data_IF_161767239949
#
_entry.id   IF_161767239949
#
_cell.length_a   1.000
_cell.length_b   1.000
_cell.length_c   1.000
_cell.angle_alpha   90.00
_cell.angle_beta   90.00
_cell.angle_gamma   90.00
#
_symmetry.space_group_name_H-M   'P 1'
#
loop_
_entity.id
_entity.type
_entity.pdbx_description
1 polymer ?
#
# COMPACT_ATOMS: atom_id res chain seq x y z
N UNK A 1 87.29 -34.58 -13.55
CA UNK A 1 85.04 -33.95 -13.66
C UNK A 1 84.62 -33.51 -12.14
N UNK A 2 84.83 -32.19 -12.23
CA UNK A 2 84.10 -32.16 -10.72
C UNK A 2 81.73 -32.39 -10.68
N UNK A 3 81.82 -33.41 -10.35
CA UNK A 3 80.37 -33.66 -9.69
C UNK A 3 79.40 -32.45 -9.64
N UNK A 4 79.06 -31.25 -9.83
CA UNK A 4 78.68 -30.18 -9.14
C UNK A 4 77.04 -30.71 -8.60
N UNK A 5 77.12 -30.44 -7.48
CA UNK A 5 76.03 -31.07 -6.64
C UNK A 5 74.42 -30.90 -7.01
N UNK A 6 73.67 -32.19 -7.18
CA UNK A 6 72.31 -32.55 -7.06
C UNK A 6 71.36 -32.16 -6.10
N UNK A 7 71.80 -31.18 -5.33
CA UNK A 7 70.76 -30.40 -4.18
C UNK A 7 69.93 -29.68 -4.14
N UNK A 8 70.26 -28.38 -4.71
CA UNK A 8 69.33 -27.11 -5.54
C UNK A 8 68.99 -27.26 -5.90
N UNK A 9 68.61 -28.24 -7.21
CA UNK A 9 67.76 -28.90 -7.97
C UNK A 9 66.34 -29.32 -7.60
N UNK A 10 66.54 -30.53 -6.43
CA UNK A 10 65.51 -31.12 -6.06
C UNK A 10 64.23 -30.18 -5.27
N UNK A 11 64.85 -29.46 -4.79
CA UNK A 11 64.72 -27.84 -3.52
C UNK A 11 64.03 -27.17 -4.53
N UNK A 12 64.42 -26.79 -5.74
CA UNK A 12 64.01 -26.33 -6.51
C UNK A 12 62.73 -26.88 -7.30
N UNK A 13 62.93 -28.10 -7.90
CA UNK A 13 61.83 -29.27 -8.22
C UNK A 13 60.29 -28.65 -7.44
N UNK A 14 60.39 -29.03 -6.17
CA UNK A 14 59.45 -28.96 -4.84
C UNK A 14 58.66 -27.43 -4.97
N UNK A 15 59.75 -26.76 -4.55
CA UNK A 15 59.17 -25.62 -4.76
C UNK A 15 58.08 -25.01 -6.25
N UNK A 16 59.05 -25.32 -7.39
CA UNK A 16 58.00 -25.12 -8.53
C UNK A 16 56.93 -25.90 -8.67
N UNK A 17 57.06 -27.17 -8.02
CA UNK A 17 55.73 -28.06 -7.74
C UNK A 17 54.75 -27.66 -6.94
N UNK A 18 54.92 -27.15 -5.75
CA UNK A 18 53.99 -26.13 -5.22
C UNK A 18 53.62 -25.12 -5.21
N UNK A 19 54.12 -24.77 -5.87
CA UNK A 19 53.50 -23.32 -6.77
C UNK A 19 52.86 -23.74 -8.00
N UNK A 20 53.37 -24.55 -9.08
CA UNK A 20 52.40 -25.34 -10.09
C UNK A 20 51.12 -25.91 -9.25
N UNK A 21 50.36 -26.59 -8.44
CA UNK A 21 49.36 -26.86 -7.64
C UNK A 21 48.77 -25.80 -6.91
N UNK A 22 49.42 -24.93 -6.53
CA UNK A 22 48.67 -23.69 -6.01
C UNK A 22 48.16 -23.32 -7.26
N UNK A 23 48.52 -22.76 -8.47
CA UNK A 23 47.97 -22.06 -9.53
C UNK A 23 47.51 -22.92 -10.04
N UNK A 24 47.31 -24.25 -10.09
CA UNK A 24 46.33 -25.05 -10.65
C UNK A 24 44.89 -24.88 -9.43
N UNK A 25 44.95 -24.78 -8.57
CA UNK A 25 43.99 -24.91 -7.78
C UNK A 25 43.36 -23.45 -7.63
N UNK A 26 44.11 -21.76 -7.98
CA UNK A 26 43.58 -21.09 -8.74
C UNK A 26 42.48 -20.93 -9.81
N UNK A 27 43.00 -21.49 -10.91
CA UNK A 27 42.47 -21.93 -12.04
C UNK A 27 41.15 -22.71 -11.99
N UNK A 28 41.23 -23.92 -10.83
CA UNK A 28 40.12 -24.24 -10.64
C UNK A 28 38.98 -23.94 -10.35
N UNK A 29 39.55 -22.91 -8.98
CA UNK A 29 38.78 -21.62 -8.49
C UNK A 29 37.93 -20.82 -9.46
N UNK A 30 39.15 -20.39 -10.97
CA UNK A 30 38.71 -19.21 -11.10
C UNK A 30 37.82 -20.14 -12.33
N UNK A 31 37.71 -21.34 -12.58
CA UNK A 31 36.84 -21.74 -13.75
C UNK A 31 35.52 -22.23 -12.86
N UNK A 32 35.65 -22.71 -11.46
CA UNK A 32 34.22 -22.47 -11.02
C UNK A 32 33.70 -21.13 -10.75
N UNK A 33 34.31 -20.34 -10.79
CA UNK A 33 33.81 -18.55 -10.22
C UNK A 33 33.02 -18.49 -11.60
N UNK A 34 33.65 -18.95 -13.02
CA UNK A 34 33.08 -18.22 -14.28
C UNK A 34 32.27 -19.51 -15.20
N UNK A 35 32.19 -20.50 -14.35
CA UNK A 35 31.38 -21.35 -15.01
C UNK A 35 30.00 -21.23 -14.05
N UNK A 36 29.67 -21.77 -12.78
CA UNK A 36 28.95 -22.05 -11.95
C UNK A 36 28.29 -20.62 -11.41
N UNK A 37 28.84 -19.82 -11.37
CA UNK A 37 28.65 -18.64 -10.49
C UNK A 37 28.07 -17.33 -11.20
N UNK A 38 28.65 -17.47 -13.31
CA UNK A 38 28.23 -16.92 -13.64
C UNK A 38 27.09 -15.87 -13.73
N UNK A 39 26.17 -16.75 -14.14
CA UNK A 39 24.80 -16.58 -13.56
C UNK A 39 24.21 -15.87 -12.58
N UNK A 40 25.00 -16.00 -11.08
CA UNK A 40 24.79 -15.25 -10.07
C UNK A 40 25.74 -14.36 -10.32
N UNK A 41 26.60 -13.78 -10.46
CA UNK A 41 27.45 -12.39 -10.94
C UNK A 41 26.52 -11.89 -11.93
N UNK A 42 26.57 -12.21 -13.30
CA UNK A 42 25.76 -11.37 -13.89
C UNK A 42 24.60 -10.86 -13.57
N UNK A 43 23.85 -11.53 -12.55
CA UNK A 43 22.30 -10.90 -12.57
C UNK A 43 22.81 -9.86 -11.24
N UNK A 44 23.73 -10.38 -9.99
CA UNK A 44 24.50 -8.96 -9.38
C UNK A 44 24.83 -8.18 -9.97
N UNK A 45 25.36 -7.92 -10.91
CA UNK A 45 25.88 -7.16 -11.86
C UNK A 45 25.06 -6.24 -12.65
N UNK A 46 23.76 -6.89 -12.86
CA UNK A 46 22.54 -6.28 -13.55
C UNK A 46 21.70 -5.92 -12.56
N UNK A 47 21.46 -5.93 -11.64
CA UNK A 47 20.91 -5.23 -10.19
C UNK A 47 21.59 -4.15 -9.61
N UNK A 48 23.07 -3.86 -9.95
CA UNK A 48 23.47 -2.86 -9.81
C UNK A 48 24.00 -2.16 -10.93
N UNK A 49 23.92 -2.43 -12.33
CA UNK A 49 24.20 -1.60 -13.06
C UNK A 49 22.25 -0.69 -13.77
N UNK A 50 20.90 -1.41 -13.17
CA UNK A 50 20.00 -1.24 -13.62
C UNK A 50 19.29 -0.67 -12.57
N UNK A 51 18.57 0.33 -12.49
CA UNK A 51 17.49 1.29 -11.45
C UNK A 51 16.30 0.77 -11.93
N UNK A 52 15.77 -0.09 -10.90
CA UNK A 52 14.29 -0.65 -11.03
C UNK A 52 13.23 0.81 -10.62
N UNK A 53 12.78 1.18 -11.50
CA UNK A 53 11.37 2.38 -11.29
C UNK A 53 10.05 1.76 -11.06
N UNK A 54 9.68 1.70 -10.04
CA UNK A 54 8.02 0.81 -10.38
C UNK A 54 7.03 1.22 -10.61
N UNK A 55 6.75 0.76 -11.43
CA UNK A 55 5.09 1.87 -12.19
C UNK A 55 3.66 1.01 -11.25
N UNK A 56 2.89 1.92 -10.34
CA UNK A 56 1.85 1.38 -9.88
C UNK A 56 1.31 0.61 -10.24
N UNK A 57 0.50 -0.39 -10.16
CA UNK A 57 -0.78 -1.09 -10.99
C UNK A 57 -2.16 -0.20 -10.47
N UNK A 58 -3.33 0.38 -11.12
CA UNK A 58 -4.15 0.40 -10.77
C UNK A 58 -4.99 -0.72 -10.02
N UNK A 59 -5.82 0.13 -8.63
CA UNK A 59 -6.28 -0.82 -7.83
C UNK A 59 -7.75 -1.21 -8.57
N UNK A 60 -8.10 -2.28 -8.02
CA UNK A 60 -9.60 -2.88 -8.69
C UNK A 60 -10.46 -1.51 -8.42
N UNK A 61 -11.55 -2.13 -9.17
CA UNK A 61 -12.77 -0.73 -8.65
C UNK A 61 -13.54 -1.64 -8.02
N UNK A 62 -14.69 -1.19 -6.58
CA UNK A 62 -15.50 -1.72 -6.52
C UNK A 62 -16.98 -1.14 -6.69
N UNK A 63 -17.53 -2.07 -7.12
CA UNK A 63 -18.90 -1.81 -7.57
C UNK A 63 -19.88 -2.44 -6.49
N UNK A 64 -20.71 -1.69 -6.33
CA UNK A 64 -22.25 -1.80 -5.65
C UNK A 64 -22.91 -3.20 -6.12
N UNK A 65 -24.09 -3.59 -5.61
CA UNK A 65 -25.38 -4.68 -6.17
C UNK A 65 -26.10 -4.49 -8.11
N UNK A 66 -26.18 -3.06 -8.17
CA UNK A 66 -25.97 -2.34 -9.22
C UNK A 66 -25.28 -2.15 -10.68
N UNK A 67 -23.95 -2.57 -10.14
CA UNK A 67 -22.66 -2.17 -11.22
C UNK A 67 -22.15 -0.40 -11.03
N UNK A 68 -22.93 -0.11 -10.07
CA UNK A 68 -22.31 1.58 -9.63
C UNK A 68 -21.49 1.41 -9.13
N UNK A 69 -20.29 2.48 -9.43
CA UNK A 69 -18.92 2.13 -8.59
C UNK A 69 -18.68 3.15 -7.46
N UNK A 70 -18.43 2.32 -6.29
CA UNK A 70 -18.76 2.69 -4.97
C UNK A 70 -16.71 3.21 -4.57
N UNK A 71 -15.90 2.76 -4.93
CA UNK A 71 -14.31 3.18 -4.90
C UNK A 71 -13.86 2.67 -6.19
N UNK A 72 -13.27 3.63 -6.82
CA UNK A 72 -12.66 4.18 -7.98
C UNK A 72 -11.09 4.33 -7.89
N UNK A 73 -10.44 4.78 -9.09
CA UNK A 73 -8.88 5.29 -8.65
C UNK A 73 -9.10 6.85 -9.09
N UNK A 74 -8.60 7.89 -8.80
CA UNK A 74 -8.14 9.21 -9.49
C UNK A 74 -6.46 8.98 -9.51
N UNK A 75 -5.85 9.59 -10.89
CA UNK A 75 -4.71 9.38 -11.24
C UNK A 75 -3.84 10.71 -10.55
N UNK A 76 -2.73 10.52 -9.97
CA UNK A 76 -2.08 11.90 -9.12
C UNK A 76 -0.68 11.37 -9.36
N UNK A 77 0.43 12.51 -8.93
CA UNK A 77 1.67 11.86 -9.26
C UNK A 77 1.91 12.38 -7.77
N UNK A 78 3.38 11.81 -7.64
CA UNK A 78 4.44 11.79 -6.25
C UNK A 78 5.48 12.21 -7.01
N UNK A 79 5.64 13.48 -6.60
CA UNK A 79 6.63 14.36 -6.28
C UNK A 79 7.97 14.11 -5.34
N UNK A 80 8.99 13.99 -5.98
CA UNK A 80 10.34 12.97 -5.74
C UNK A 80 11.70 13.91 -6.14
N UNK A 81 12.76 14.16 -5.18
CA UNK A 81 14.00 14.62 -5.71
C UNK A 81 14.95 13.84 -5.29
N UNK A 82 16.30 14.08 -6.05
CA UNK A 82 17.17 13.16 -6.24
C UNK A 82 18.27 13.88 -5.62
N UNK A 83 18.58 13.98 -4.31
CA UNK A 83 20.11 15.01 -4.30
C UNK A 83 21.30 15.21 -4.84
N UNK A 84 21.54 13.78 -5.66
CA UNK A 84 22.94 14.01 -6.48
C UNK A 84 22.85 14.90 -7.66
N UNK A 85 21.62 14.64 -8.03
CA UNK A 85 21.19 15.30 -9.83
C UNK A 85 20.74 16.47 -9.68
N UNK A 86 20.79 17.06 -8.52
CA UNK A 86 20.31 18.67 -8.65
C UNK A 86 21.32 19.35 -8.77
N UNK A 87 21.67 20.53 -10.00
CA UNK A 87 22.60 21.44 -9.83
C UNK A 87 21.98 22.64 -9.19
N UNK A 88 20.92 23.42 -9.63
CA UNK A 88 20.28 24.30 -8.43
C UNK A 88 19.57 24.38 -7.31
N UNK A 89 20.03 24.44 -6.25
CA UNK A 89 19.28 23.76 -5.17
C UNK A 89 17.77 25.27 -4.93
N UNK A 90 18.10 25.98 -5.18
CA UNK A 90 17.77 27.57 -4.58
C UNK A 90 16.10 27.77 -5.78
N UNK A 91 16.53 27.55 -7.31
CA UNK A 91 15.46 27.17 -7.84
C UNK A 91 14.55 25.97 -7.88
N UNK A 92 14.89 24.99 -7.88
CA UNK A 92 14.13 23.60 -7.13
C UNK A 92 13.57 23.92 -5.93
N UNK A 93 14.13 24.72 -4.86
CA UNK A 93 12.82 24.86 -3.93
C UNK A 93 11.91 26.21 -3.74
N UNK A 94 12.18 27.74 -5.00
CA UNK A 94 11.51 28.20 -5.07
C UNK A 94 10.63 27.99 -6.07
N UNK A 95 10.39 26.88 -6.97
CA UNK A 95 9.42 26.16 -7.89
C UNK A 95 8.96 25.45 -7.12
N UNK A 96 9.39 24.36 -6.21
CA UNK A 96 8.31 23.60 -5.64
C UNK A 96 8.04 24.32 -4.57
N UNK A 97 7.65 25.09 -3.68
CA UNK A 97 7.31 25.69 -2.73
C UNK A 97 6.16 26.28 -3.88
N UNK A 98 6.45 27.27 -4.61
CA UNK A 98 4.99 27.76 -5.70
C UNK A 98 4.13 27.27 -5.59
N UNK A 99 4.24 26.10 -6.55
CA UNK A 99 3.37 25.13 -7.20
C UNK A 99 2.85 24.43 -5.78
N UNK A 100 3.70 23.89 -5.26
CA UNK A 100 3.14 22.42 -4.63
C UNK A 100 2.03 23.37 -3.06
N UNK A 101 1.97 24.75 -2.90
CA UNK A 101 1.88 25.90 -1.45
C UNK A 101 2.38 24.91 -0.37
N UNK A 102 3.67 24.75 -0.64
CA UNK A 102 4.60 24.32 0.49
C UNK A 102 5.69 25.54 1.27
N UNK A 103 5.69 25.40 2.45
CA UNK A 103 6.25 26.79 3.04
C UNK A 103 8.63 26.26 2.78
N UNK A 104 9.30 27.04 1.94
CA UNK A 104 10.54 27.00 1.54
C UNK A 104 11.23 26.38 2.73
N UNK A 105 11.26 26.87 4.05
CA UNK A 105 12.17 26.43 4.84
C UNK A 105 11.95 24.58 4.75
N UNK A 106 10.37 24.21 4.82
CA UNK A 106 10.24 22.75 4.56
C UNK A 106 10.80 22.35 3.46
N UNK A 107 10.95 22.74 2.45
CA UNK A 107 11.13 22.23 1.08
C UNK A 107 12.77 22.27 0.94
N UNK A 108 13.37 22.89 1.14
CA UNK A 108 15.01 23.43 1.54
C UNK A 108 15.44 22.12 2.38
N UNK A 109 14.99 21.46 3.42
CA UNK A 109 15.48 20.75 4.36
C UNK A 109 15.06 19.76 3.94
N UNK A 110 14.38 19.14 2.79
CA UNK A 110 14.01 17.95 1.69
C UNK A 110 15.19 17.99 0.75
N UNK A 111 15.32 19.05 0.23
CA UNK A 111 15.92 18.83 -1.03
C UNK A 111 17.70 19.02 -0.52
N UNK A 112 17.64 19.68 0.58
CA UNK A 112 19.34 19.60 1.40
C UNK A 112 19.56 18.31 1.63
N UNK A 113 18.79 17.40 1.80
CA UNK A 113 19.13 16.46 2.74
C UNK A 113 19.74 15.30 1.44
N UNK A 114 20.69 14.88 2.12
CA UNK A 114 21.66 14.14 1.23
C UNK A 114 20.80 12.15 1.23
N UNK A 115 20.06 12.33 0.92
CA UNK A 115 19.29 11.30 0.18
C UNK A 115 19.35 10.80 -1.51
N UNK A 116 19.43 9.29 -1.64
CA UNK A 116 19.27 9.32 -2.94
C UNK A 116 17.62 9.47 -3.80
N UNK A 117 16.66 9.13 -2.64
CA UNK A 117 14.88 9.87 -3.38
C UNK A 117 14.54 10.64 -1.83
N UNK A 118 14.02 11.39 -1.95
CA UNK A 118 13.37 12.32 -0.84
C UNK A 118 11.98 12.30 -1.44
N UNK A 119 10.80 11.59 -1.02
CA UNK A 119 9.73 12.24 -1.40
C UNK A 119 9.32 13.69 -0.37
N UNK A 120 9.19 14.74 -1.49
CA UNK A 120 8.25 16.27 -0.96
C UNK A 120 6.76 16.00 -0.69
N UNK A 121 6.10 15.53 -1.81
CA UNK A 121 4.50 15.70 -1.76
C UNK A 121 4.02 14.31 -2.33
N UNK A 122 3.06 13.69 -1.72
CA UNK A 122 2.14 12.74 -2.63
C UNK A 122 1.16 13.27 -2.93
N UNK A 123 -0.09 12.33 -3.66
CA UNK A 123 -1.54 12.80 -4.06
C UNK A 123 -1.18 14.39 -4.71
N UNK A 124 -0.36 14.47 -5.35
CA UNK A 124 -0.45 15.89 -6.28
C UNK A 124 -1.52 15.94 -7.28
N UNK A 125 -2.03 16.77 -7.55
CA UNK A 125 -2.88 17.22 -8.93
C UNK A 125 -2.30 16.34 -10.30
N UNK A 126 -2.56 16.06 -11.59
CA UNK A 126 -2.30 16.09 -12.83
C UNK A 126 -1.65 17.11 -13.29
N UNK A 127 -2.56 18.19 -13.39
CA UNK A 127 -2.16 19.48 -13.75
C UNK A 127 -1.01 20.13 -13.13
N UNK A 128 -0.85 20.20 -11.80
CA UNK A 128 -0.02 20.91 -11.07
C UNK A 128 1.33 20.05 -11.36
N UNK A 129 1.45 18.76 -11.51
CA UNK A 129 2.44 17.89 -11.73
C UNK A 129 3.11 18.19 -13.27
N UNK A 130 1.94 18.32 -14.36
CA UNK A 130 2.64 18.31 -15.45
C UNK A 130 3.27 19.78 -15.53
N UNK A 131 2.54 20.79 -15.12
CA UNK A 131 3.30 22.18 -15.18
C UNK A 131 4.82 22.12 -14.18
N UNK A 132 5.25 21.43 -13.23
CA UNK A 132 6.18 21.19 -12.60
C UNK A 132 7.07 19.99 -13.63
N UNK A 133 6.82 18.90 -14.63
CA UNK A 133 7.29 18.42 -15.55
C UNK A 133 8.02 19.53 -16.64
N UNK A 134 6.97 20.80 -16.99
CA UNK A 134 7.55 21.55 -17.87
C UNK A 134 8.66 22.58 -17.50
N UNK A 135 8.92 22.64 -16.38
CA UNK A 135 9.31 23.49 -15.76
C UNK A 135 11.23 22.93 -16.10
N UNK A 136 11.79 21.06 -16.37
CA UNK A 136 13.19 20.13 -16.73
C UNK A 136 13.48 20.72 -15.32
N UNK A 137 13.46 20.65 -13.94
CA UNK A 137 14.09 20.56 -12.86
C UNK A 137 15.27 19.45 -12.55
N UNK A 138 16.57 19.99 -13.05
CA UNK A 138 17.52 19.02 -12.53
C UNK A 138 17.04 18.04 -11.38
N UNK A 139 17.06 16.77 -11.16
CA UNK A 139 16.75 15.79 -9.89
C UNK A 139 15.49 15.92 -9.50
N UNK A 140 14.23 16.40 -10.18
CA UNK A 140 12.87 16.47 -9.48
C UNK A 140 12.27 15.37 -10.34
N UNK A 141 11.72 14.24 -9.94
CA UNK A 141 11.21 12.96 -10.68
C UNK A 141 9.33 13.98 -10.43
N UNK A 142 9.02 13.31 -11.08
CA UNK A 142 7.59 13.11 -11.45
C UNK A 142 6.78 11.59 -11.51
N UNK A 143 6.67 11.04 -10.74
CA UNK A 143 5.99 9.41 -10.94
C UNK A 143 4.78 9.63 -10.68
N UNK A 144 4.35 8.62 -11.67
CA UNK A 144 2.90 8.71 -11.63
C UNK A 144 2.01 7.62 -10.62
N UNK A 145 1.00 7.55 -10.08
CA UNK A 145 0.60 6.95 -8.76
C UNK A 145 -1.05 7.10 -9.00
N UNK A 146 -2.09 6.18 -8.45
CA UNK A 146 -3.29 6.36 -8.06
C UNK A 146 -3.73 6.61 -6.42
N UNK A 147 -4.41 7.61 -6.39
CA UNK A 147 -5.29 7.67 -5.32
C UNK A 147 -6.48 7.31 -5.07
N UNK A 148 -7.06 6.53 -4.35
CA UNK A 148 -8.25 6.01 -4.06
C UNK A 148 -9.42 6.96 -3.85
N UNK A 149 -10.44 7.49 -4.55
CA UNK A 149 -11.48 7.84 -4.59
C UNK A 149 -12.86 7.22 -4.29
N UNK A 150 -13.73 7.92 -3.38
CA UNK A 150 -14.82 7.13 -2.98
C UNK A 150 -15.53 8.53 -3.28
N UNK A 151 -16.31 8.12 -3.94
CA UNK A 151 -17.82 8.82 -4.94
C UNK A 151 -19.16 9.30 -4.28
N UNK A 152 -19.30 8.37 -2.90
CA UNK A 152 -20.17 8.45 -1.62
C UNK A 152 -19.62 8.92 -0.56
N UNK A 153 -18.30 9.22 -0.01
CA UNK A 153 -17.77 9.58 0.99
C UNK A 153 -17.73 9.17 2.40
N UNK A 154 -18.79 9.64 3.30
CA UNK A 154 -19.20 8.40 4.01
C UNK A 154 -20.25 7.57 4.42
N UNK A 155 -20.70 7.16 3.17
CA UNK A 155 -21.86 6.36 2.96
C UNK A 155 -21.23 4.99 2.55
N UNK A 156 -21.99 3.96 3.45
CA UNK A 156 -21.42 2.73 3.41
C UNK A 156 -19.41 2.21 4.53
N UNK A 157 -19.09 3.48 4.66
CA UNK A 157 -17.60 3.97 5.04
C UNK A 157 -16.75 3.30 5.61
N UNK A 158 -17.83 2.49 7.07
CA UNK A 158 -17.27 1.26 8.02
C UNK A 158 -16.93 0.35 7.27
N UNK A 159 -18.14 -0.15 6.46
CA UNK A 159 -18.09 -1.66 5.27
C UNK A 159 -17.27 -1.51 4.23
N UNK A 160 -17.06 -0.61 3.62
CA UNK A 160 -15.93 -0.45 2.22
C UNK A 160 -14.87 -0.28 3.35
N UNK A 161 -14.36 0.79 3.76
CA UNK A 161 -13.44 1.24 4.27
C UNK A 161 -12.62 2.25 3.76
N UNK A 162 -11.11 1.84 3.99
CA UNK A 162 -10.13 3.16 2.93
C UNK A 162 -9.10 2.08 3.23
N UNK A 163 -8.22 3.49 2.03
CA UNK A 163 -6.91 2.99 1.59
C UNK A 163 -5.70 3.83 2.46
N UNK A 164 -4.58 3.62 2.69
CA UNK A 164 -3.45 4.25 2.99
C UNK A 164 -3.24 5.46 2.21
N UNK A 165 -1.75 6.14 2.49
CA UNK A 165 -1.03 7.04 1.56
C UNK A 165 -0.73 6.71 0.89
N UNK A 166 -0.20 4.88 0.66
CA UNK A 166 0.74 4.33 -0.37
C UNK A 166 -0.86 3.36 -0.95
N UNK A 167 -2.11 3.76 -1.10
CA UNK A 167 -2.91 3.03 -1.72
C UNK A 167 -2.97 1.25 -1.41
N UNK A 168 -2.66 0.92 0.01
CA UNK A 168 -2.85 -0.17 0.40
C UNK A 168 -4.13 -0.17 1.50
N UNK A 169 -4.93 -1.37 1.63
CA UNK A 169 -5.86 -0.97 2.09
C UNK A 169 -5.59 -1.40 3.85
N UNK A 170 -6.86 -0.26 4.54
CA UNK A 170 -6.49 -0.06 6.09
C UNK A 170 -7.97 -0.76 6.91
N UNK A 171 -9.06 -0.30 6.48
CA UNK A 171 -10.34 -1.16 6.97
C UNK A 171 -11.16 -1.69 5.81
N UNK A 172 -12.10 -2.56 6.53
CA UNK A 172 -13.41 -2.62 6.06
C UNK A 172 -13.42 -4.03 4.93
N UNK A 173 -13.73 -3.88 3.65
CA UNK A 173 -13.57 -4.34 2.34
C UNK A 173 -12.20 -4.04 1.46
N UNK A 174 -11.52 -2.85 1.90
CA UNK A 174 -10.13 -2.67 1.45
C UNK A 174 -9.09 -3.35 1.52
N UNK A 175 -9.26 -3.81 3.03
CA UNK A 175 -8.29 -4.50 3.58
C UNK A 175 -8.42 -6.27 3.79
N UNK A 176 -9.96 -6.73 3.38
CA UNK A 176 -10.16 -7.77 3.44
C UNK A 176 -9.71 -8.64 2.19
N UNK A 177 -9.57 -7.78 1.29
CA UNK A 177 -9.96 -8.19 -0.50
C UNK A 177 -8.77 -6.84 -0.99
N UNK A 178 -7.63 -6.88 -0.68
CA UNK A 178 -6.29 -6.39 -0.90
C UNK A 178 -5.89 -6.75 -1.42
N UNK A 179 -5.70 -8.42 -1.39
CA UNK A 179 -4.74 -9.43 -2.34
C UNK A 179 -5.59 -9.13 -3.76
N UNK A 180 -6.63 -9.01 -3.69
CA UNK A 180 -7.03 -9.12 -5.26
C UNK A 180 -7.20 -7.75 -5.86
N UNK A 181 -7.38 -6.54 -5.06
CA UNK A 181 -7.87 -5.56 -5.20
C UNK A 181 -6.19 -4.82 -5.60
N UNK A 182 -5.29 -5.03 -5.26
CA UNK A 182 -4.20 -4.05 -5.19
C UNK A 182 -3.47 -4.28 -6.77
N UNK A 183 -3.80 -5.63 -7.38
CA UNK A 183 -2.99 -5.49 -8.77
C UNK A 183 -1.49 -6.33 -8.67
N UNK A 184 -0.56 -5.83 -9.31
CA UNK A 184 0.62 -6.51 -9.63
C UNK A 184 1.71 -5.19 -10.58
N UNK A 185 2.43 -4.22 -9.56
CA UNK A 185 2.99 -3.36 -9.54
C UNK A 185 4.02 -4.02 -11.03
N UNK A 186 3.97 -2.21 -11.93
CA UNK A 186 5.36 -2.96 -13.17
C UNK A 186 6.27 -2.32 -12.97
N UNK A 187 7.07 -2.60 -13.47
CA UNK A 187 8.82 -1.83 -13.40
C UNK A 187 9.41 -1.60 -15.24
N UNK A 188 9.85 -0.13 -14.73
CA UNK A 188 10.95 0.47 -15.57
C UNK A 188 12.10 -0.08 -15.39
N UNK A 189 12.95 -0.71 -16.34
CA UNK A 189 14.50 -1.43 -16.24
C UNK A 189 15.12 0.08 -16.55
N UNK A 190 16.05 0.79 -15.97
CA UNK A 190 16.90 2.33 -16.70
C UNK A 190 17.94 1.97 -16.70
N UNK A 191 19.14 1.69 -17.26
CA UNK A 191 20.32 1.66 -17.74
C UNK A 191 21.07 2.79 -16.87
N UNK A 192 21.63 2.65 -15.61
CA UNK A 192 22.55 3.72 -14.99
C UNK A 192 23.99 4.02 -14.91
N UNK A 193 24.19 4.72 -14.50
CA UNK A 193 25.61 5.27 -14.64
C UNK A 193 25.94 4.71 -12.91
N UNK A 194 27.23 4.59 -12.40
CA UNK A 194 27.71 3.95 -11.40
C UNK A 194 26.97 5.89 -10.24
N UNK A 195 26.83 6.52 -10.70
CA UNK A 195 26.41 7.46 -9.74
C UNK A 195 24.90 7.91 -9.99
N UNK A 196 24.38 6.76 -10.60
CA UNK A 196 23.12 7.21 -10.82
C UNK A 196 22.41 7.26 -11.90
N UNK A 197 22.72 8.32 -13.06
CA UNK A 197 22.26 8.95 -13.84
C UNK A 197 22.37 7.97 -14.97
N UNK A 198 20.55 8.07 -15.58
CA UNK A 198 20.45 7.31 -16.53
C UNK A 198 21.05 7.62 -17.61
N UNK A 199 21.54 6.71 -18.36
CA UNK A 199 22.00 7.18 -20.07
C UNK A 199 21.64 7.11 -20.92
N UNK A 200 21.22 7.97 -21.38
CA UNK A 200 20.48 8.23 -22.61
C UNK A 200 20.79 7.46 -23.84
N UNK A 201 19.19 7.11 -24.36
CA UNK A 201 19.14 6.14 -25.70
C UNK A 201 19.59 4.95 -24.99
N UNK A 202 19.80 4.44 -23.56
CA UNK A 202 20.18 2.89 -23.58
C UNK A 202 18.97 1.82 -23.44
N UNK A 203 18.47 1.08 -23.76
CA UNK A 203 17.53 -0.02 -24.40
C UNK A 203 16.66 0.08 -22.34
N UNK A 204 15.31 0.62 -22.91
CA UNK A 204 14.59 0.13 -21.82
C UNK A 204 13.93 -0.70 -21.54
N UNK A 205 14.10 -1.53 -20.61
CA UNK A 205 12.80 -2.68 -20.52
C UNK A 205 11.84 -2.16 -19.80
N UNK A 206 10.64 -2.84 -19.99
CA UNK A 206 9.30 -2.19 -19.41
C UNK A 206 8.36 -3.03 -19.40
N UNK A 207 8.09 -3.38 -18.07
CA UNK A 207 6.91 -4.21 -17.52
C UNK A 207 6.17 -3.69 -17.33
N UNK A 208 5.03 -3.69 -17.81
CA UNK A 208 3.55 -3.29 -17.59
C UNK A 208 2.98 -3.73 -16.41
N UNK A 209 2.10 -2.96 -15.67
CA UNK A 209 1.63 -3.44 -14.42
C UNK A 209 0.69 -4.20 -14.84
N UNK A 210 -0.13 -4.74 -14.20
CA UNK A 210 -1.60 -5.72 -13.85
C UNK A 210 -2.28 -4.87 -13.13
N UNK A 211 -3.63 -4.69 -13.52
CA UNK A 211 -4.65 -4.26 -12.67
C UNK A 211 -4.82 -4.65 -11.88
N UNK A 212 -5.75 -4.62 -10.55
CA UNK A 212 -6.41 -5.57 -9.50
C UNK A 212 -7.72 -5.83 -10.57
N UNK A 213 -8.03 -6.79 -9.52
CA UNK A 213 -9.32 -7.16 -9.97
C UNK A 213 -10.80 -6.69 -9.34
N UNK A 214 -11.47 -6.32 -10.16
CA UNK A 214 -12.40 -5.62 -9.30
C UNK A 214 -13.16 -6.34 -8.61
N UNK A 215 -14.22 -5.66 -7.94
CA UNK A 215 -15.06 -6.18 -6.85
C UNK A 215 -16.38 -5.74 -6.95
N UNK A 216 -17.48 -7.19 -7.24
CA UNK A 216 -18.69 -7.10 -6.97
C UNK A 216 -19.53 -6.97 -5.74
N UNK A 217 -20.13 -6.39 -4.93
CA UNK A 217 -20.55 -6.30 -3.71
C UNK A 217 -22.29 -6.60 -3.55
N UNK A 218 -22.71 -7.07 -2.74
CA UNK A 218 -24.18 -7.22 -2.63
C UNK A 218 -24.81 -6.37 -2.02
N UNK A 219 -24.09 -5.20 -1.51
CA UNK A 219 -24.53 -4.04 -0.98
C UNK A 219 -25.35 -2.79 -2.17
N UNK A 220 -26.28 -3.06 -2.21
CA UNK A 220 -27.23 -1.66 -3.36
C UNK A 220 -26.96 -0.29 -2.18
N UNK A 221 -26.62 0.73 -2.99
CA UNK A 221 -26.25 1.93 -2.21
C UNK A 221 -27.75 2.70 -2.10
N UNK A 222 -28.43 2.62 -2.76
CA UNK A 222 -29.89 3.33 -2.18
C UNK A 222 -30.82 2.60 -0.90
N UNK A 223 -30.67 1.27 -1.03
CA UNK A 223 -31.10 0.82 0.44
C UNK A 223 -29.77 1.28 1.85
N UNK A 224 -28.91 1.20 1.07
CA UNK A 224 -28.18 1.76 2.44
C UNK A 224 -28.19 3.05 2.45
N UNK A 225 -28.76 3.75 1.77
CA UNK A 225 -29.24 5.31 2.10
C UNK A 225 -29.87 5.49 2.79
N UNK A 226 -31.30 4.77 2.68
CA UNK A 226 -32.72 4.67 3.58
C UNK A 226 -32.24 4.60 5.02
N UNK A 227 -31.17 3.52 5.02
CA UNK A 227 -30.86 2.68 6.41
C UNK A 227 -29.99 3.96 7.52
N UNK A 228 -29.33 4.25 6.25
CA UNK A 228 -28.59 5.41 7.13
C UNK A 228 -29.16 6.82 7.62
N UNK A 229 -30.23 7.32 6.80
CA UNK A 229 -31.26 7.90 7.12
C UNK A 229 -31.65 8.17 8.37
N UNK A 230 -32.86 6.26 8.23
CA UNK A 230 -33.21 6.33 9.40
C UNK A 230 -32.65 5.99 10.55
N UNK A 231 -31.14 5.68 10.87
CA UNK A 231 -30.59 5.40 11.90
C UNK A 231 -30.25 6.96 12.09
N UNK A 232 -29.56 8.09 11.27
CA UNK A 232 -29.65 9.12 11.88
C UNK A 232 -30.41 10.00 12.43
N UNK A 233 -31.76 9.53 11.66
CA UNK A 233 -33.22 10.19 12.25
C UNK A 233 -33.04 9.67 14.00
N UNK A 234 -32.96 8.38 14.12
CA UNK A 234 -33.39 7.56 15.55
C UNK A 234 -31.87 8.34 16.42
N UNK A 235 -31.38 8.53 15.96
CA UNK A 235 -29.97 8.95 16.75
C UNK A 235 -30.29 10.11 17.35
N UNK A 236 -30.06 11.10 16.55
CA UNK A 236 -30.43 12.28 16.30
C UNK A 236 -31.90 12.57 17.58
N UNK A 237 -33.26 11.58 17.44
CA UNK A 237 -34.36 11.93 18.90
C UNK A 237 -33.65 11.46 19.49
N UNK A 238 -32.89 10.20 19.84
CA UNK A 238 -32.41 9.77 21.26
C UNK A 238 -31.23 10.94 21.80
N UNK A 239 -30.72 11.36 21.02
CA UNK A 239 -29.14 12.72 21.83
C UNK A 239 -28.12 11.28 21.74
N UNK A 240 -28.00 10.34 20.91
CA UNK A 240 -27.00 9.51 21.42
C UNK A 240 -25.89 10.03 20.96
N UNK A 241 -24.84 9.72 21.49
CA UNK A 241 -23.48 9.81 21.45
C UNK A 241 -22.66 9.62 20.52
N UNK A 242 -22.22 10.77 19.56
CA UNK A 242 -21.18 10.04 18.48
C UNK A 242 -19.96 10.81 18.40
N UNK A 243 -18.55 10.48 18.01
CA UNK A 243 -17.65 11.00 18.12
C UNK A 243 -17.43 12.34 17.09
N UNK A 244 -18.38 12.67 16.48
CA UNK A 244 -18.60 14.27 15.85
C UNK A 244 -18.82 15.25 16.63
N UNK A 245 -19.26 14.46 18.13
CA UNK A 245 -19.80 15.86 19.15
C UNK A 245 -18.88 16.45 20.11
N UNK A 246 -17.30 15.80 19.85
CA UNK A 246 -16.31 16.11 20.17
C UNK A 246 -15.40 16.75 19.56
N UNK A 247 -15.73 17.40 17.99
CA UNK A 247 -14.58 18.41 17.50
C UNK A 247 -14.71 19.59 18.18
N UNK A 248 -13.73 19.87 18.30
CA UNK A 248 -12.86 21.24 18.65
C UNK A 248 -12.98 21.42 20.48
N UNK A 249 -12.55 20.08 21.30
CA UNK A 249 -12.34 20.07 22.70
C UNK A 249 -10.64 19.55 22.83
N UNK A 250 -9.80 20.45 23.32
CA UNK A 250 -8.45 19.71 23.97
C UNK A 250 -8.80 18.39 24.65
N UNK A 251 -8.82 17.28 23.87
CA UNK A 251 -8.52 15.87 24.54
C UNK A 251 -7.15 15.71 24.93
N UNK A 252 -6.51 14.78 25.42
CA UNK A 252 -5.73 14.29 25.79
C UNK A 252 -5.16 12.94 24.44
N UNK A 253 -4.23 12.79 23.65
CA UNK A 253 -4.09 11.95 22.93
C UNK A 253 -4.16 10.94 23.00
N UNK A 254 -4.25 9.65 24.06
CA UNK A 254 -5.14 8.89 23.86
C UNK A 254 -6.46 8.93 23.84
N UNK A 255 -7.57 9.87 24.43
CA UNK A 255 -8.76 10.35 24.31
C UNK A 255 -8.99 10.34 23.02
N UNK A 256 -8.22 11.11 21.75
CA UNK A 256 -8.34 11.08 20.59
C UNK A 256 -7.94 10.57 19.72
N UNK A 257 -7.22 9.45 20.12
CA UNK A 257 -6.75 7.94 19.33
C UNK A 257 -7.84 7.30 19.97
N UNK A 258 -8.67 7.50 20.98
CA UNK A 258 -10.08 6.42 21.25
C UNK A 258 -10.99 6.94 20.26
N UNK A 259 -11.16 7.95 20.05
CA UNK A 259 -12.46 8.28 19.20
C UNK A 259 -11.76 8.53 17.78
N UNK A 260 -10.72 8.47 17.58
CA UNK A 260 -9.93 7.71 16.10
C UNK A 260 -10.44 6.46 15.61
N UNK A 261 -10.42 5.70 16.79
CA UNK A 261 -10.87 4.41 16.46
C UNK A 261 -12.29 3.68 16.45
N UNK A 262 -12.87 4.44 17.25
CA UNK A 262 -14.64 4.50 17.22
C UNK A 262 -14.78 4.74 15.99
N UNK A 263 -14.44 6.20 15.32
CA UNK A 263 -15.04 6.53 14.02
C UNK A 263 -14.86 5.34 13.14
N UNK A 264 -14.04 4.92 13.21
CA UNK A 264 -13.53 3.12 11.79
C UNK A 264 -14.47 2.21 12.55
N UNK A 265 -14.57 2.07 13.83
CA UNK A 265 -14.92 0.58 13.65
C UNK A 265 -16.10 0.44 13.53
N UNK A 266 -16.55 -0.97 13.02
CA UNK A 266 -18.45 -0.61 12.45
C UNK A 266 -18.72 -1.73 13.69
N UNK A 267 -19.28 -1.45 14.29
CA UNK A 267 -19.96 -1.36 15.53
C UNK A 267 -21.17 -3.03 15.58
N UNK A 268 -21.52 -3.12 13.64
CA UNK A 268 -22.36 -4.58 13.99
C UNK A 268 -21.44 -5.35 14.17
N UNK A 269 -20.19 -5.54 13.15
CA UNK A 269 -19.20 -6.55 13.52
C UNK A 269 -18.63 -6.88 14.94
N UNK A 270 -18.11 -5.45 15.45
CA UNK A 270 -17.27 -5.74 16.50
C UNK A 270 -17.66 -5.69 18.07
N UNK A 271 -19.13 -4.98 17.94
CA UNK A 271 -19.26 -4.78 19.29
C UNK A 271 -20.43 -5.42 20.05
N UNK A 272 -20.40 -6.37 20.93
CA UNK A 272 -21.15 -7.29 21.65
C UNK A 272 -22.48 -6.49 22.39
N UNK A 273 -23.51 -6.74 22.01
CA UNK A 273 -24.94 -5.82 22.88
C UNK A 273 -25.68 -7.30 23.35
N UNK A 274 -26.26 -6.27 24.65
CA UNK A 274 -27.17 -7.57 24.87
C UNK A 274 -28.42 -7.47 24.17
N UNK A 275 -29.26 -9.14 23.88
CA UNK A 275 -30.00 -8.89 22.64
C UNK A 275 -31.84 -8.49 23.10
N UNK A 276 -31.67 -8.22 24.84
CA UNK A 276 -32.92 -8.00 25.73
C UNK A 276 -34.06 -8.90 24.77
N UNK A 277 -35.23 -8.69 24.61
CA UNK A 277 -36.93 -9.16 24.50
C UNK A 277 -36.68 -9.69 22.90
N UNK A 278 -35.79 -9.12 22.14
CA UNK A 278 -35.71 -9.60 20.62
C UNK A 278 -34.86 -11.10 20.62
N UNK A 279 -34.17 -12.03 22.04
CA UNK A 279 -34.27 -13.20 22.37
C UNK A 279 -35.20 -13.89 22.54
N UNK A 280 -36.22 -13.22 23.34
CA UNK A 280 -37.17 -14.07 23.41
C UNK A 280 -37.92 -14.81 22.58
N UNK A 281 -37.89 -14.59 21.28
CA UNK A 281 -38.17 -15.04 20.16
C UNK A 281 -37.43 -16.83 19.92
N UNK A 282 -35.98 -16.60 20.48
CA UNK A 282 -35.09 -18.06 20.35
C UNK A 282 -35.90 -19.09 21.18
N UNK A 283 -36.26 -18.34 22.63
CA UNK A 283 -36.54 -19.30 23.89
C UNK A 283 -37.53 -19.31 23.23
N UNK A 284 -38.74 -19.06 22.48
CA UNK A 284 -40.02 -19.36 22.84
C UNK A 284 -39.90 -20.53 21.66
N UNK A 285 -39.07 -20.17 20.48
CA UNK A 285 -38.98 -21.38 19.05
C UNK A 285 -38.47 -23.01 19.96
N UNK A 286 -37.60 -22.63 21.27
CA UNK A 286 -36.92 -23.50 22.07
C UNK A 286 -38.31 -24.59 22.73
N UNK A 287 -38.42 -23.43 23.66
CA UNK A 287 -39.74 -24.22 24.11
C UNK A 287 -41.27 -24.66 22.90
N UNK A 288 -41.22 -24.53 22.37
CA UNK A 288 -42.23 -25.15 21.08
C UNK A 288 -41.90 -26.41 20.79
N UNK A 289 -39.92 -26.19 20.19
CA UNK A 289 -39.54 -27.52 19.90
C UNK A 289 -39.28 -28.49 20.95
N UNK A 290 -38.91 -28.12 21.98
CA UNK A 290 -39.15 -29.21 23.31
C UNK A 290 -40.47 -29.59 23.71
N UNK A 291 -41.54 -29.54 22.64
CA UNK A 291 -43.18 -29.64 23.29
C UNK A 291 -43.41 -28.73 24.83
N UNK A 292 -42.89 -28.46 25.73
CA UNK A 292 -42.97 -27.56 27.17
C UNK A 292 -44.04 -26.59 26.87
N UNK A 293 -44.70 -26.00 25.39
CA UNK A 293 -45.97 -25.13 24.80
C UNK A 293 -46.36 -25.88 23.66
N UNK A 294 -47.90 -25.66 23.78
CA UNK A 294 -48.29 -25.91 22.70
C UNK A 294 -49.15 -24.63 22.04
N UNK A 295 -48.94 -24.66 20.74
CA UNK A 295 -49.57 -23.84 19.71
C UNK A 295 -51.20 -23.56 19.90
N UNK A 296 -51.93 -24.24 21.16
CA UNK A 296 -52.83 -24.07 21.12
C UNK A 296 -53.87 -22.77 20.55
N UNK A 297 -54.58 -22.99 19.88
CA UNK A 297 -55.65 -21.51 19.63
C UNK A 297 -56.14 -21.04 21.11
N UNK A 298 -56.68 -20.25 21.40
CA UNK A 298 -57.47 -19.46 23.16
C UNK A 298 -58.18 -19.92 22.50
N UNK A 299 -59.13 -21.20 23.27
CA UNK A 299 -60.42 -21.14 23.05
C UNK A 299 -60.88 -20.41 24.60
N UNK A 300 -61.80 -19.39 24.03
CA UNK A 300 -62.52 -18.71 25.51
C UNK A 300 -63.57 -19.76 25.97
N UNK A 301 -63.17 -20.13 26.90
CA UNK A 301 -63.93 -20.82 28.19
C UNK A 301 -65.23 -19.94 28.11
N UNK A 302 -66.30 -20.07 26.97
CA UNK A 302 -67.51 -19.44 28.03
C UNK A 302 -68.12 -20.13 28.97
N UNK A 303 -68.07 -19.10 30.10
CA UNK A 303 -68.41 -19.59 31.42
C UNK A 303 -69.94 -19.46 31.31
N UNK A 304 -69.93 -20.92 31.05
CA UNK A 304 -71.84 -20.75 30.98
C UNK A 304 -72.32 -21.20 32.57
N UNK A 305 -72.91 -19.98 33.25
CA UNK A 305 -73.57 -19.59 34.14
C UNK A 305 -75.10 -20.54 34.53
N UNK A 306 -74.57 -21.72 35.07
CA UNK A 306 -75.80 -22.36 35.81
C UNK A 306 -76.17 -21.68 36.80
#
# INVERSE_FOLDING_TARGET
MAKSRTYNKRNILIVVSVVILVTLGLFVRLGYLMIFKSEDYAERAQELHERERAIKAERGIIYDAQGKEIATNKPVCTISVIYKQITDPERVISILSERLGLSEGWVRKRVEKVSSREKIKSNVDKNIADQIREYDLDGVMVDEDYKRYYPYDSLASKVIGFTGSDNQGIVGLEVKYDKFLKGIDGKILTLTTAYGVEIENAAEDRIEPQPGNDLYISLDMNIQQYAEQAALKVMKAKQASNASQYQGQNLSNEQMNQLLNGMWRNACLSDTYEPGSAFKIITATAALEEHVVKLTAWKPRLCSRN
#
